data_IF_776656331871
#
_entry.id   IF_776656331871
#
_cell.length_a   1.000
_cell.length_b   1.000
_cell.length_c   1.000
_cell.angle_alpha   90.00
_cell.angle_beta   90.00
_cell.angle_gamma   90.00
#
_symmetry.space_group_name_H-M   'P 1'
#
loop_
_entity.id
_entity.type
_entity.pdbx_description
1 polymer ?
#
# COMPACT_ATOMS: atom_id res chain seq x y z
N UNK A 1 19.74 30.66 20.44
CA UNK A 1 18.63 30.12 21.09
C UNK A 1 18.35 29.49 21.10
N UNK A 2 17.31 27.88 21.55
CA UNK A 2 16.74 26.94 21.67
C UNK A 2 15.47 27.02 20.70
N UNK A 3 15.41 27.01 19.22
CA UNK A 3 14.40 26.72 19.27
C UNK A 3 13.23 26.08 19.33
N UNK A 4 12.03 26.40 20.66
CA UNK A 4 11.53 25.62 21.31
C UNK A 4 10.16 25.42 19.80
N UNK A 5 10.50 23.92 20.07
CA UNK A 5 9.43 23.16 18.93
C UNK A 5 8.14 23.32 19.67
N UNK A 6 6.84 24.13 18.97
CA UNK A 6 5.88 23.94 19.38
C UNK A 6 4.61 22.54 19.07
N UNK A 7 4.18 22.04 19.76
CA UNK A 7 3.48 20.51 19.67
C UNK A 7 2.49 20.93 18.69
N UNK A 8 1.55 21.56 18.70
CA UNK A 8 0.62 21.82 18.19
C UNK A 8 0.65 22.40 16.72
N UNK A 9 1.78 23.61 16.48
CA UNK A 9 2.10 23.83 15.49
C UNK A 9 2.64 22.94 14.23
N UNK A 10 3.86 22.04 15.01
CA UNK A 10 4.43 21.07 14.51
C UNK A 10 3.46 19.68 13.89
N UNK A 11 2.81 19.59 15.13
CA UNK A 11 1.59 18.58 14.25
C UNK A 11 0.76 19.16 13.22
N UNK A 12 0.44 20.13 12.92
CA UNK A 12 -0.38 20.96 12.02
C UNK A 12 0.27 20.61 10.77
N UNK A 13 1.41 21.85 10.96
CA UNK A 13 2.66 21.16 9.77
C UNK A 13 2.58 20.29 9.54
N UNK A 14 2.24 19.03 10.08
CA UNK A 14 2.79 17.59 9.49
C UNK A 14 2.15 17.24 8.64
N UNK A 15 0.20 17.44 9.32
CA UNK A 15 -1.18 17.31 8.71
C UNK A 15 -1.45 17.75 6.98
N UNK A 16 -1.00 19.11 7.46
CA UNK A 16 -0.84 19.46 6.03
C UNK A 16 0.35 19.06 5.00
N UNK A 17 1.66 18.73 5.81
CA UNK A 17 2.31 17.91 4.54
C UNK A 17 1.76 16.94 4.27
N UNK A 18 1.41 15.94 4.69
CA UNK A 18 0.48 14.44 4.62
C UNK A 18 -0.17 14.95 3.43
N UNK A 19 -1.02 15.99 3.69
CA UNK A 19 -2.35 15.99 2.12
C UNK A 19 -1.01 16.62 0.99
N UNK A 20 -0.10 17.25 1.13
CA UNK A 20 0.81 17.91 0.25
C UNK A 20 1.68 16.99 -0.70
N UNK A 21 2.22 15.86 0.24
CA UNK A 21 3.24 14.98 -0.09
C UNK A 21 2.67 13.63 -0.40
N UNK A 22 2.58 13.58 -1.57
CA UNK A 22 1.73 12.03 -1.99
C UNK A 22 2.65 11.08 -2.12
N UNK A 23 4.23 11.15 -1.87
CA UNK A 23 5.37 10.15 -1.62
C UNK A 23 4.87 9.52 -0.02
N UNK A 24 4.12 10.11 1.10
CA UNK A 24 3.72 9.70 1.92
C UNK A 24 3.05 8.88 2.37
N UNK A 25 2.71 7.41 2.02
CA UNK A 25 2.31 6.46 2.47
C UNK A 25 1.90 6.23 4.18
N UNK A 26 0.49 5.37 4.20
CA UNK A 26 0.16 5.07 6.03
C UNK A 26 1.12 4.51 6.67
N UNK A 27 2.57 3.46 6.25
CA UNK A 27 3.32 3.53 7.03
C UNK A 27 3.91 4.44 7.60
N UNK A 28 4.28 5.51 6.74
CA UNK A 28 5.44 6.63 6.87
C UNK A 28 4.75 7.43 8.02
N UNK A 29 3.35 7.66 7.72
CA UNK A 29 2.36 8.47 8.59
C UNK A 29 2.76 8.11 9.97
N UNK A 30 2.35 6.55 10.06
CA UNK A 30 2.44 5.67 11.58
C UNK A 30 3.82 5.86 12.39
N UNK A 31 4.44 5.68 11.69
CA UNK A 31 6.02 5.76 11.81
C UNK A 31 6.36 7.13 12.47
N UNK A 32 6.02 8.07 11.71
CA UNK A 32 6.49 9.44 12.08
C UNK A 32 6.05 9.61 13.15
N UNK A 33 4.67 9.82 13.30
CA UNK A 33 4.11 9.83 14.52
C UNK A 33 4.40 9.08 15.63
N UNK A 34 5.07 8.39 15.66
CA UNK A 34 5.30 7.44 16.48
C UNK A 34 6.80 7.83 17.32
N UNK A 35 7.41 8.35 16.23
CA UNK A 35 8.44 9.45 16.33
C UNK A 35 8.69 10.65 17.08
N UNK A 36 7.66 11.01 16.44
CA UNK A 36 7.02 12.98 17.15
C UNK A 36 6.64 12.67 18.50
N UNK A 37 5.68 11.49 18.51
CA UNK A 37 5.59 11.27 20.18
C UNK A 37 6.55 10.95 21.09
N UNK A 38 7.54 10.12 21.21
CA UNK A 38 9.03 9.64 21.01
C UNK A 38 10.07 10.95 21.40
N UNK A 39 9.79 11.93 20.62
CA UNK A 39 10.62 13.38 20.49
C UNK A 39 9.81 14.38 21.69
N UNK A 40 8.74 14.27 21.50
CA UNK A 40 7.76 15.09 22.85
C UNK A 40 8.28 14.79 23.52
N UNK A 41 7.79 12.95 24.14
CA UNK A 41 8.63 13.12 25.18
C UNK A 41 9.42 13.38 26.02
N UNK A 42 10.60 13.79 25.00
CA UNK A 42 12.06 13.78 25.25
C UNK A 42 12.56 15.34 25.10
N UNK A 43 11.09 16.25 25.51
CA UNK A 43 11.00 17.57 25.38
C UNK A 43 11.89 18.27 24.35
N UNK A 44 11.40 17.63 22.92
CA UNK A 44 11.73 17.84 21.72
C UNK A 44 13.72 17.80 21.86
N UNK A 45 14.33 17.36 22.54
CA UNK A 45 15.60 17.15 22.44
C UNK A 45 16.09 16.62 21.01
N UNK A 46 17.36 16.94 19.97
CA UNK A 46 17.44 16.12 19.16
C UNK A 46 18.49 15.79 19.67
N UNK A 47 20.11 14.36 19.46
CA UNK A 47 19.22 12.85 18.19
C UNK A 47 18.20 12.60 19.85
N UNK A 48 16.85 11.85 19.13
CA UNK A 48 16.15 11.46 19.80
C UNK A 48 17.34 9.89 19.95
N UNK A 49 17.32 8.71 20.73
CA UNK A 49 18.11 7.79 20.95
C UNK A 49 16.67 6.34 20.94
N UNK A 50 16.03 5.68 19.95
CA UNK A 50 14.97 4.76 20.08
C UNK A 50 15.71 3.14 19.84
N UNK A 51 14.91 2.69 20.26
CA UNK A 51 15.22 1.22 19.94
C UNK A 51 13.89 0.80 19.28
N UNK A 52 14.33 0.13 18.53
CA UNK A 52 13.34 -0.63 17.29
C UNK A 52 11.99 -1.30 17.39
N UNK A 53 12.34 -1.85 18.98
CA UNK A 53 10.90 -2.85 19.55
C UNK A 53 10.26 -2.07 20.00
N UNK A 54 10.54 -0.48 20.65
CA UNK A 54 9.66 0.49 20.87
C UNK A 54 8.85 1.31 19.79
N UNK A 55 9.26 1.41 18.84
CA UNK A 55 8.88 2.60 18.04
C UNK A 55 8.17 1.27 17.15
N UNK A 56 8.36 0.01 16.72
CA UNK A 56 7.52 -1.15 16.09
C UNK A 56 6.23 -1.00 16.72
N UNK A 57 6.12 -0.89 18.24
CA UNK A 57 5.38 -1.33 18.70
C UNK A 57 4.18 -0.15 18.59
N UNK A 58 4.95 1.36 18.24
CA UNK A 58 3.42 2.29 18.61
C UNK A 58 3.06 2.76 17.17
N UNK A 59 4.40 2.39 16.10
CA UNK A 59 3.74 2.33 14.53
C UNK A 59 3.25 1.39 14.22
N UNK A 60 3.04 0.55 14.84
CA UNK A 60 1.74 -0.47 14.31
C UNK A 60 2.63 -1.73 12.82
N UNK A 61 3.79 -1.39 12.53
CA UNK A 61 4.33 -1.68 11.75
C UNK A 61 5.16 -3.16 12.38
N UNK A 62 4.47 -4.30 11.43
CA UNK A 62 5.09 -5.52 12.05
C UNK A 62 6.27 -6.31 11.06
N UNK A 63 6.24 -5.63 9.89
CA UNK A 63 7.62 -6.18 9.71
C UNK A 63 9.07 -5.47 9.64
N UNK A 64 10.18 -5.94 9.96
CA UNK A 64 11.43 -5.43 10.01
C UNK A 64 11.73 -4.54 8.95
N UNK A 65 11.43 -4.96 7.43
CA UNK A 65 12.14 -4.74 6.43
C UNK A 65 11.53 -3.70 6.63
N UNK A 66 10.04 -3.00 6.36
CA UNK A 66 8.92 -2.63 5.97
C UNK A 66 8.97 -1.25 7.07
N UNK A 67 9.78 -1.11 7.99
CA UNK A 67 10.38 -0.34 9.13
C UNK A 67 11.03 0.82 8.67
N UNK A 68 12.73 -0.32 8.33
CA UNK A 68 14.28 -0.08 7.74
C UNK A 68 13.74 1.04 6.24
N UNK A 69 12.94 0.50 5.60
CA UNK A 69 12.74 1.44 4.30
C UNK A 69 11.54 2.80 4.49
N UNK A 70 10.71 2.69 5.22
CA UNK A 70 9.75 3.96 5.72
C UNK A 70 11.47 4.52 6.45
N UNK A 71 11.98 4.43 6.98
CA UNK A 71 12.78 5.12 8.19
C UNK A 71 14.00 5.65 6.93
N UNK A 72 14.51 4.94 6.01
CA UNK A 72 14.82 5.58 4.82
C UNK A 72 13.89 6.42 4.12
N UNK A 73 13.05 6.13 3.72
CA UNK A 73 12.37 7.24 3.23
C UNK A 73 12.12 8.66 3.55
N UNK A 74 11.54 7.97 5.26
CA UNK A 74 11.35 9.41 5.69
C UNK A 74 13.02 10.41 6.02
N UNK A 75 13.80 10.07 5.68
CA UNK A 75 15.12 10.75 5.76
C UNK A 75 15.42 11.16 4.35
N UNK A 76 15.61 10.37 3.45
CA UNK A 76 15.22 11.14 1.59
C UNK A 76 14.20 12.11 1.44
N UNK A 77 13.20 12.05 1.93
CA UNK A 77 11.95 13.09 2.08
C UNK A 77 12.37 14.80 3.70
N UNK A 78 13.30 14.19 3.88
CA UNK A 78 13.82 15.05 4.58
C UNK A 78 13.25 15.50 6.07
N UNK A 79 11.91 14.66 6.24
CA UNK A 79 11.16 14.57 7.56
C UNK A 79 12.00 14.06 8.71
N UNK A 80 13.04 13.21 8.41
CA UNK A 80 13.94 13.07 9.52
C UNK A 80 15.11 13.24 9.12
N UNK A 81 16.38 12.80 10.20
CA UNK A 81 17.65 12.48 10.10
C UNK A 81 17.68 11.25 10.76
N UNK A 82 18.10 9.93 9.79
CA UNK A 82 18.10 8.79 10.45
C UNK A 82 19.47 8.34 10.52
N UNK A 83 20.32 8.20 11.51
CA UNK A 83 21.92 7.55 12.05
C UNK A 83 21.63 5.73 12.14
N UNK A 84 21.66 5.10 11.15
CA UNK A 84 21.14 3.75 12.15
C UNK A 84 22.66 3.16 12.83
N UNK A 85 22.56 2.30 13.64
CA UNK A 85 23.81 1.65 14.31
C UNK A 85 23.87 0.48 13.48
N UNK A 86 25.26 0.36 13.98
CA UNK A 86 25.73 -0.98 13.19
C UNK A 86 25.91 -1.61 13.69
N UNK A 87 26.11 -1.89 15.37
CA UNK A 87 26.21 -3.03 16.10
C UNK A 87 24.77 -3.38 16.70
N UNK A 88 24.58 -4.68 17.41
CA UNK A 88 23.71 -5.15 17.99
C UNK A 88 23.60 -4.29 18.88
N UNK A 89 22.41 -3.84 19.80
CA UNK A 89 21.61 -3.47 20.66
C UNK A 89 22.19 -1.97 20.88
N UNK A 90 22.68 -1.54 20.14
CA UNK A 90 22.70 -0.01 20.30
C UNK A 90 21.58 0.69 19.22
N UNK A 91 21.21 1.50 20.07
CA UNK A 91 19.70 2.53 19.47
C UNK A 91 20.37 2.87 18.73
N UNK A 92 19.25 3.20 17.43
CA UNK A 92 19.62 4.31 16.40
C UNK A 92 19.23 5.59 17.09
N UNK A 93 20.18 6.26 16.13
CA UNK A 93 19.96 7.80 16.35
C UNK A 93 19.04 8.54 15.31
N UNK A 94 17.54 9.11 15.46
CA UNK A 94 17.01 10.21 14.79
C UNK A 94 16.98 11.45 15.41
N UNK A 95 17.28 12.30 14.49
CA UNK A 95 16.68 13.26 14.68
C UNK A 95 15.62 14.30 13.81
N UNK A 96 14.57 14.76 14.81
CA UNK A 96 13.03 15.00 13.84
C UNK A 96 13.27 16.57 13.45
N UNK A 97 13.07 16.82 11.70
CA UNK A 97 13.30 18.27 10.98
C UNK A 97 12.44 18.99 11.51
N UNK A 98 12.31 20.12 12.43
CA UNK A 98 11.40 21.02 12.31
C UNK A 98 10.58 21.43 10.76
N UNK A 99 9.72 21.13 11.17
CA UNK A 99 8.35 20.97 9.56
C UNK A 99 8.12 22.70 9.52
N UNK A 100 9.26 24.28 9.22
CA UNK A 100 8.90 24.81 9.32
C UNK A 100 8.15 25.64 8.14
N UNK A 101 6.92 26.27 7.98
CA UNK A 101 6.35 26.21 6.97
C UNK A 101 6.98 27.77 6.36
N UNK A 102 7.49 27.60 5.06
CA UNK A 102 7.94 28.72 4.18
C UNK A 102 6.73 29.45 4.09
N UNK A 103 6.73 30.46 5.16
CA UNK A 103 5.19 31.60 5.63
C UNK A 103 5.15 32.38 6.78
N UNK A 104 5.76 33.23 6.53
CA UNK A 104 5.94 34.60 7.14
C UNK A 104 4.34 34.63 7.86
N UNK A 105 3.64 33.98 9.00
CA UNK A 105 2.80 34.39 9.69
C UNK A 105 3.52 35.08 11.46
N UNK A 106 3.40 36.30 11.02
CA UNK A 106 3.86 37.00 12.56
C UNK A 106 2.96 36.48 13.32
N UNK A 107 3.43 35.72 14.63
CA UNK A 107 2.96 35.60 15.73
C UNK A 107 1.76 37.10 16.12
N UNK A 108 0.21 37.09 15.85
CA UNK A 108 -0.68 37.40 16.38
C UNK A 108 -1.64 36.46 17.35
N UNK A 109 -1.51 36.21 18.56
CA UNK A 109 -2.03 36.51 19.93
C UNK A 109 -3.50 35.34 19.21
N UNK A 110 -3.10 33.78 19.61
CA UNK A 110 -4.42 33.29 20.38
C UNK A 110 -4.78 33.73 21.99
N UNK A 111 -5.48 34.72 22.23
CA UNK A 111 -6.04 34.77 23.34
C UNK A 111 -7.12 33.91 23.56
N UNK A 112 -7.24 32.80 24.24
CA UNK A 112 -8.39 32.22 24.70
C UNK A 112 -8.89 32.62 25.87
N UNK A 113 -10.51 33.29 24.92
CA UNK A 113 -11.79 33.43 25.33
C UNK A 113 -12.42 32.05 25.55
N UNK A 114 -12.51 31.17 26.72
CA UNK A 114 -13.31 30.45 27.53
C UNK A 114 -14.40 30.95 27.48
N UNK A 115 -15.20 31.29 26.93
CA UNK A 115 -16.90 31.96 27.29
C UNK A 115 -17.46 30.09 27.95
N UNK A 116 -17.76 30.74 28.88
CA UNK A 116 -19.03 29.10 29.63
C UNK A 116 -19.95 28.84 28.74
N UNK A 117 -20.36 27.89 28.42
CA UNK A 117 -21.46 27.54 27.94
C UNK A 117 -21.92 26.56 28.78
N UNK A 118 -23.20 27.02 30.04
CA UNK A 118 -24.28 25.98 31.03
C UNK A 118 -25.11 25.65 30.12
N UNK A 119 -25.80 24.55 30.52
CA UNK A 119 -26.39 23.57 29.44
C UNK A 119 -27.87 24.07 29.09
N UNK A 120 -27.95 24.09 27.64
CA UNK A 120 -29.53 24.41 27.21
C UNK A 120 -30.00 22.67 26.75
N UNK A 121 -30.93 22.24 26.69
CA UNK A 121 -31.55 20.75 25.88
C UNK A 121 -32.39 21.65 25.01
N UNK A 122 -32.32 21.04 24.11
CA UNK A 122 -33.42 20.68 23.25
C UNK A 122 -33.14 19.91 21.89
N UNK A 123 -33.74 18.60 21.70
CA UNK A 123 -33.07 17.74 20.97
C UNK A 123 -33.74 18.30 19.28
N UNK A 124 -33.18 17.79 18.48
CA UNK A 124 -33.25 17.10 17.28
C UNK A 124 -32.64 15.58 16.81
N UNK A 125 -33.40 15.08 17.16
CA UNK A 125 -33.08 13.46 16.83
C UNK A 125 -33.18 13.55 15.12
N UNK A 126 -32.15 12.90 14.47
CA UNK A 126 -32.20 12.73 12.81
C UNK A 126 -31.29 11.57 12.72
N UNK A 127 -32.02 11.11 11.35
CA UNK A 127 -31.72 9.39 11.62
C UNK A 127 -30.17 8.48 11.84
N UNK A 128 -29.79 7.45 11.97
CA UNK A 128 -29.02 6.64 11.29
C UNK A 128 -29.26 6.32 10.16
N UNK A 129 -28.19 6.52 9.42
CA UNK A 129 -28.45 6.16 7.94
C UNK A 129 -26.51 6.13 7.79
N UNK A 130 -25.89 4.56 8.33
CA UNK A 130 -24.61 4.11 7.74
C UNK A 130 -25.07 3.57 6.19
N UNK A 131 -23.82 4.26 5.26
CA UNK A 131 -23.69 3.67 4.12
C UNK A 131 -21.65 3.25 4.30
N UNK A 132 -21.87 2.00 4.50
CA UNK A 132 -20.92 1.43 4.51
C UNK A 132 -19.75 1.71 4.36
N UNK A 133 -18.77 1.49 5.43
CA UNK A 133 -17.22 1.95 5.83
C UNK A 133 -16.45 0.87 4.87
N UNK A 134 -16.30 1.63 3.31
CA UNK A 134 -15.17 1.03 2.59
C UNK A 134 -14.10 -0.20 3.32
N UNK A 135 -14.53 -1.40 3.68
CA UNK A 135 -13.75 -1.96 4.04
C UNK A 135 -11.84 -2.21 3.09
N UNK A 136 -11.28 -1.40 3.99
CA UNK A 136 -9.82 -0.66 2.99
C UNK A 136 -9.08 -2.24 3.56
N UNK A 137 -9.76 -3.17 2.69
CA UNK A 137 -8.17 -4.52 3.05
C UNK A 137 -6.41 -3.99 2.87
N UNK A 138 -5.89 -3.61 3.29
CA UNK A 138 -4.28 -3.26 2.83
C UNK A 138 -4.08 -4.27 2.78
N UNK A 139 -4.09 -4.56 1.56
CA UNK A 139 -3.08 -5.73 1.04
C UNK A 139 -1.44 -5.46 0.45
N UNK A 140 -0.91 -5.97 2.03
CA UNK A 140 0.09 -5.88 2.04
C UNK A 140 1.15 -6.65 0.84
N UNK A 141 1.31 -6.12 -0.08
CA UNK A 141 2.46 -6.30 -1.22
C UNK A 141 3.64 -5.81 -1.20
N UNK A 142 4.21 -6.57 -0.44
CA UNK A 142 5.29 -6.69 0.08
C UNK A 142 6.47 -6.94 -1.07
N UNK A 143 6.61 -6.15 -1.32
CA UNK A 143 8.36 -6.68 -2.67
C UNK A 143 9.33 -5.83 -2.16
N UNK A 144 10.11 -6.56 -1.61
CA UNK A 144 11.35 -6.42 -1.30
C UNK A 144 12.61 -7.35 -1.96
N UNK A 145 13.38 -7.25 -2.78
CA UNK A 145 14.09 -8.00 -3.62
C UNK A 145 15.31 -7.86 -2.27
N UNK A 146 16.43 -8.76 -2.61
CA UNK A 146 17.34 -9.19 -1.39
C UNK A 146 18.42 -9.42 -2.56
N UNK A 147 19.75 -8.42 -2.52
CA UNK A 147 20.87 -8.83 -2.74
C UNK A 147 21.69 -8.68 -1.55
N UNK A 148 22.43 -10.05 -1.94
CA UNK A 148 23.19 -10.25 -0.61
C UNK A 148 23.44 -11.59 -0.36
N UNK A 149 25.00 -11.80 -0.50
CA UNK A 149 25.46 -13.07 -0.88
C UNK A 149 25.83 -14.64 0.61
N UNK A 150 25.26 -15.59 -0.38
CA UNK A 150 26.27 -16.56 -0.13
C UNK A 150 26.76 -16.65 1.80
N UNK A 151 26.01 -18.01 2.64
CA UNK A 151 26.96 -18.86 2.97
C UNK A 151 25.71 -20.30 2.97
N UNK A 152 26.49 -21.14 3.02
CA UNK A 152 25.63 -22.34 2.17
C UNK A 152 24.72 -23.31 2.50
N UNK A 153 23.60 -23.52 2.07
CA UNK A 153 23.15 -25.20 2.19
C UNK A 153 22.06 -25.04 0.15
N UNK A 154 22.24 -26.28 0.13
CA UNK A 154 21.72 -26.41 -1.26
C UNK A 154 20.09 -26.09 -1.77
N UNK A 155 20.25 -24.82 -1.53
CA UNK A 155 18.59 -24.47 -2.33
C UNK A 155 18.15 -24.92 -3.54
N UNK A 156 17.27 -25.22 -3.30
CA UNK A 156 16.86 -25.87 -5.00
C UNK A 156 16.56 -24.32 -6.71
N UNK A 157 17.77 -24.70 -6.92
CA UNK A 157 17.62 -23.32 -7.90
C UNK A 157 16.19 -23.45 -8.89
N UNK A 158 15.77 -21.56 -8.48
CA UNK A 158 15.14 -21.33 -9.46
C UNK A 158 14.90 -21.52 -10.65
N UNK A 159 13.91 -22.29 -11.58
CA UNK A 159 14.04 -22.65 -13.03
C UNK A 159 12.88 -21.52 -13.41
N UNK A 160 13.53 -20.56 -14.13
CA UNK A 160 12.78 -19.55 -15.34
C UNK A 160 12.36 -20.38 -16.29
N UNK A 161 10.68 -20.69 -16.28
CA UNK A 161 10.57 -21.66 -17.41
C UNK A 161 10.90 -20.56 -18.88
N UNK A 162 10.83 -21.63 -20.15
CA UNK A 162 11.02 -20.49 -21.29
C UNK A 162 8.96 -20.12 -21.42
N UNK A 163 9.29 -19.12 -22.06
CA UNK A 163 8.25 -18.20 -22.40
C UNK A 163 6.85 -19.80 -23.20
N UNK A 164 7.77 -20.62 -24.47
CA UNK A 164 7.14 -21.69 -25.25
C UNK A 164 6.99 -22.78 -24.35
N UNK A 165 7.70 -23.17 -22.65
CA UNK A 165 7.09 -24.61 -21.96
C UNK A 165 5.63 -23.48 -20.97
N UNK A 166 5.45 -22.15 -21.09
CA UNK A 166 4.74 -21.81 -20.33
C UNK A 166 3.15 -21.83 -21.31
N UNK A 167 3.26 -21.09 -22.93
CA UNK A 167 2.29 -21.63 -23.81
C UNK A 167 1.83 -22.74 -23.62
N UNK A 168 2.52 -23.77 -24.19
CA UNK A 168 2.44 -25.26 -24.22
C UNK A 168 1.16 -25.81 -23.02
N UNK A 169 1.81 -25.38 -21.38
CA UNK A 169 1.48 -25.70 -20.17
C UNK A 169 -0.37 -25.28 -20.53
N UNK A 170 -0.42 -23.79 -20.32
CA UNK A 170 -1.44 -23.63 -21.00
C UNK A 170 -2.85 -23.92 -21.85
N UNK A 171 -2.14 -24.05 -23.12
CA UNK A 171 -2.76 -24.31 -24.32
C UNK A 171 -3.26 -26.09 -23.66
N UNK A 172 -2.50 -26.86 -23.02
CA UNK A 172 -2.95 -28.17 -22.46
C UNK A 172 -4.20 -28.30 -21.70
N UNK A 173 -4.22 -26.81 -20.48
CA UNK A 173 -5.17 -27.24 -20.06
C UNK A 173 -6.35 -26.20 -20.28
N UNK A 174 -6.61 -26.25 -22.04
CA UNK A 174 -7.54 -25.18 -22.48
C UNK A 174 -7.02 -23.97 -22.56
N UNK A 175 -6.36 -23.11 -21.86
CA UNK A 175 -6.18 -21.69 -21.60
C UNK A 175 -5.78 -20.78 -22.88
N UNK A 176 -6.17 -20.09 -23.37
CA UNK A 176 -5.62 -19.21 -24.71
C UNK A 176 -4.19 -19.39 -24.25
N UNK A 177 -3.46 -18.90 -25.46
CA UNK A 177 -2.08 -18.62 -26.05
C UNK A 177 -1.94 -16.98 -25.27
N UNK A 178 -2.78 -15.81 -25.44
CA UNK A 178 -2.97 -14.91 -24.86
C UNK A 178 -2.80 -15.04 -23.21
N UNK A 179 -3.42 -15.52 -22.43
CA UNK A 179 -3.49 -15.90 -21.07
C UNK A 179 -1.57 -16.13 -20.56
N UNK A 180 -1.48 -17.32 -21.46
CA UNK A 180 0.03 -18.06 -21.11
C UNK A 180 1.09 -16.79 -21.05
N UNK A 181 0.89 -16.07 -22.33
CA UNK A 181 1.40 -14.86 -22.66
C UNK A 181 1.79 -13.85 -21.73
N UNK A 182 0.54 -13.14 -20.82
CA UNK A 182 0.05 -12.62 -19.62
C UNK A 182 0.55 -12.82 -18.19
N UNK A 183 0.68 -14.24 -18.08
CA UNK A 183 1.53 -14.60 -17.06
C UNK A 183 2.55 -14.79 -17.27
N UNK A 184 3.40 -15.03 -18.36
CA UNK A 184 4.54 -14.37 -18.55
C UNK A 184 5.76 -13.29 -18.07
N UNK A 185 5.28 -12.59 -19.12
CA UNK A 185 5.40 -11.25 -18.83
C UNK A 185 5.05 -10.62 -17.64
N UNK A 186 3.59 -10.84 -16.98
CA UNK A 186 3.55 -10.55 -15.36
C UNK A 186 4.92 -10.92 -14.08
N UNK A 187 5.51 -12.53 -14.32
CA UNK A 187 5.83 -13.27 -13.21
C UNK A 187 7.56 -12.49 -13.63
N UNK A 188 7.40 -12.49 -15.09
CA UNK A 188 8.99 -11.95 -15.28
C UNK A 188 9.21 -10.18 -15.10
N UNK A 189 8.32 -9.46 -15.17
CA UNK A 189 8.51 -8.05 -14.46
C UNK A 189 8.43 -8.04 -12.93
N UNK A 190 7.74 -9.07 -11.69
CA UNK A 190 8.14 -9.51 -10.47
C UNK A 190 9.18 -10.07 -10.22
N UNK A 191 10.19 -10.73 -11.53
CA UNK A 191 11.20 -11.30 -11.47
C UNK A 191 11.12 -13.05 -10.49
N UNK A 192 9.83 -13.28 -11.03
CA UNK A 192 9.77 -14.80 -10.53
C UNK A 192 9.47 -14.95 -9.16
N UNK A 193 8.86 -13.60 -8.70
CA UNK A 193 8.96 -14.09 -6.94
C UNK A 193 7.76 -13.58 -6.56
N UNK A 194 6.88 -14.63 -5.54
CA UNK A 194 5.83 -14.31 -4.69
C UNK A 194 6.30 -14.09 -3.14
N UNK A 195 5.77 -12.81 -2.86
CA UNK A 195 6.10 -12.39 -1.38
C UNK A 195 7.33 -12.14 -1.58
N UNK A 196 8.69 -11.53 -2.18
CA UNK A 196 9.62 -11.58 -1.98
C UNK A 196 10.66 -13.13 -2.04
N UNK A 197 9.69 -14.16 -1.97
CA UNK A 197 10.39 -15.46 -2.53
C UNK A 197 9.98 -16.10 -3.76
N UNK A 198 11.65 -17.02 -3.96
CA UNK A 198 11.40 -17.28 -5.58
C UNK A 198 10.09 -18.27 -5.92
N UNK A 199 9.36 -18.41 -7.05
CA UNK A 199 8.23 -19.25 -7.04
C UNK A 199 9.28 -20.53 -7.98
N UNK A 200 9.13 -21.12 -6.45
CA UNK A 200 9.99 -22.89 -7.16
C UNK A 200 9.43 -23.66 -8.20
N UNK A 201 8.17 -23.47 -7.98
CA UNK A 201 6.70 -24.21 -8.97
C UNK A 201 6.16 -23.04 -9.57
N UNK A 202 6.43 -22.92 -10.75
CA UNK A 202 5.41 -21.69 -11.51
C UNK A 202 4.35 -22.36 -12.52
N UNK A 203 4.29 -23.81 -12.58
CA UNK A 203 3.05 -24.36 -12.75
C UNK A 203 1.99 -24.50 -12.05
N UNK A 204 2.14 -24.28 -10.33
CA UNK A 204 1.21 -24.22 -9.03
C UNK A 204 1.25 -22.51 -9.42
N UNK A 205 1.35 -21.80 -9.35
CA UNK A 205 1.91 -19.80 -9.76
C UNK A 205 0.38 -19.95 -11.23
N UNK A 206 0.81 -20.85 -12.22
CA UNK A 206 -0.05 -20.59 -13.36
C UNK A 206 -1.31 -21.36 -13.21
N UNK A 207 -1.72 -22.33 -12.52
CA UNK A 207 -3.25 -22.78 -12.11
C UNK A 207 -3.67 -21.54 -10.97
N UNK A 208 -3.23 -20.81 -10.63
CA UNK A 208 -3.51 -20.01 -9.45
C UNK A 208 -4.18 -18.89 -10.47
N UNK A 209 -3.37 -18.01 -10.84
CA UNK A 209 -3.48 -17.72 -12.05
C UNK A 209 -4.33 -17.56 -12.65
N UNK A 210 -4.78 -18.92 -13.35
CA UNK A 210 -6.28 -19.24 -13.96
C UNK A 210 -7.01 -19.34 -13.04
N UNK A 211 -7.09 -20.02 -12.25
CA UNK A 211 -8.19 -19.66 -11.05
C UNK A 211 -9.02 -18.57 -10.89
N UNK A 212 -7.66 -17.66 -10.67
CA UNK A 212 -8.55 -15.89 -10.77
C UNK A 212 -8.38 -15.08 -11.94
N UNK A 213 -8.56 -15.66 -13.21
CA UNK A 213 -8.18 -15.18 -14.46
C UNK A 213 -10.18 -15.86 -14.35
N UNK A 214 -11.16 -14.47 -15.27
CA UNK A 214 -12.42 -14.84 -16.06
C UNK A 214 -12.26 -15.48 -17.08
N UNK A 215 -12.54 -16.45 -16.77
CA UNK A 215 -12.89 -17.39 -18.05
C UNK A 215 -13.45 -17.24 -18.80
N UNK A 216 -13.32 -16.80 -20.25
CA UNK A 216 -13.87 -16.18 -21.52
C UNK A 216 -14.33 -17.83 -22.14
N UNK A 217 -15.30 -17.94 -21.41
CA UNK A 217 -16.18 -19.71 -22.50
C UNK A 217 -15.93 -19.43 -23.78
N UNK A 218 -14.76 -20.51 -24.31
CA UNK A 218 -14.71 -20.58 -25.85
C UNK A 218 -16.33 -20.97 -26.10
N UNK A 219 -16.82 -19.40 -27.43
CA UNK A 219 -17.85 -19.75 -27.97
C UNK A 219 -17.43 -20.92 -29.03
N UNK A 220 -17.84 -22.09 -28.59
CA UNK A 220 -18.07 -23.47 -29.41
C UNK A 220 -18.97 -22.88 -30.68
N UNK A 221 -18.63 -21.87 -31.91
CA UNK A 221 -19.07 -22.37 -33.23
C UNK A 221 -19.26 -23.62 -33.50
N UNK A 222 -19.58 -24.61 -33.75
CA UNK A 222 -19.87 -25.92 -33.54
C UNK A 222 -20.76 -25.50 -35.52
N UNK A 223 -19.83 -25.51 -36.21
CA UNK A 223 -20.32 -25.80 -37.49
C UNK A 223 -20.81 -27.68 -37.85
N UNK A 224 -22.29 -27.51 -37.79
CA UNK A 224 -22.35 -28.88 -38.36
C UNK A 224 -24.16 -28.60 -38.65
N UNK A 225 -24.18 -29.21 -40.05
CA UNK A 225 -25.29 -29.20 -40.54
C UNK A 225 -26.60 -29.80 -39.80
N UNK A 226 -27.87 -29.93 -40.31
CA UNK A 226 -29.38 -30.52 -40.62
C UNK A 226 -29.86 -31.16 -39.71
N UNK A 227 -30.93 -30.69 -39.19
CA UNK A 227 -32.72 -30.72 -39.89
C UNK A 227 -33.62 -30.21 -38.77
N UNK A 228 -34.28 -29.10 -39.83
CA UNK A 228 -36.15 -29.06 -39.97
C UNK A 228 -36.53 -28.38 -38.89
N UNK A 229 -37.63 -27.60 -39.58
CA UNK A 229 -39.06 -27.18 -39.40
C UNK A 229 -39.35 -26.00 -37.75
N UNK A 230 -39.39 -25.31 -37.64
CA UNK A 230 -40.58 -24.69 -38.15
C UNK A 230 -40.61 -23.23 -38.08
N UNK A 231 -41.77 -22.45 -38.47
CA UNK A 231 -42.42 -21.14 -38.81
C UNK A 231 -42.49 -20.31 -37.73
N UNK A 232 -42.60 -18.64 -38.25
CA UNK A 232 -43.04 -17.64 -37.47
C UNK A 232 -42.16 -16.53 -36.78
N UNK A 233 -42.27 -15.54 -36.50
CA UNK A 233 -42.64 -14.75 -37.43
C UNK A 233 -42.40 -13.15 -35.96
N UNK A 234 -42.18 -12.39 -36.90
CA UNK A 234 -41.86 -10.89 -36.85
C UNK A 234 -41.14 -10.30 -35.93
N UNK A 235 -40.46 -9.55 -36.28
CA UNK A 235 -39.56 -8.41 -35.60
C UNK A 235 -40.16 -7.32 -34.91
N UNK A 236 -40.17 -6.36 -33.87
CA UNK A 236 -40.46 -5.40 -33.06
C UNK A 236 -38.99 -5.92 -31.89
N UNK A 237 -38.43 -4.82 -31.94
CA UNK A 237 -38.70 -3.21 -31.11
C UNK A 237 -37.22 -2.50 -31.51
N UNK A 238 -37.00 -1.52 -32.45
CA UNK A 238 -37.19 -0.37 -32.37
C UNK A 238 -36.46 0.22 -31.36
N UNK A 239 -35.47 1.74 -32.50
CA UNK A 239 -34.41 2.45 -31.80
C UNK A 239 -34.72 3.35 -31.18
N UNK A 240 -33.95 3.55 -30.02
CA UNK A 240 -33.70 4.38 -28.95
C UNK A 240 -33.14 5.32 -28.81
N UNK A 241 -33.22 6.84 -30.07
CA UNK A 241 -32.48 8.24 -30.13
C UNK A 241 -33.22 9.21 -29.30
N UNK A 242 -32.68 9.19 -27.76
CA UNK A 242 -32.86 10.36 -27.37
C UNK A 242 -34.22 11.50 -27.22
N UNK A 243 -34.19 12.26 -26.15
CA UNK A 243 -34.19 12.46 -24.92
C UNK A 243 -35.40 13.09 -24.16
N UNK A 244 -35.59 12.50 -22.64
CA UNK A 244 -35.83 13.83 -21.54
C UNK A 244 -36.36 13.07 -20.33
#
# INVERSE_FOLDING_TARGET
MKNSVNFIRHQNDFYLAIDADSRLHANHISLYLALFRIWNERRFENPIQVKKEEVLRWCRIGSKSTYVKCLRELHDFNYIIYKPSKAPFIPSAITMLPLARNGTHSDQNCSSTYTEISPHIDGNSAPHSDPSLGRYINKQLNNNNKTGSQTGEAYPKMTVPKIEEVIAFFLAIGQLRTEAIKFFYHNQATGWLLGGNPILDWKAAANKWIENTPSIKPVINAKSANTRTEQSSVSTIKDYGQPL
#
